data_IF_563416923184
#
_entry.id   IF_563416923184
#
_cell.length_a   1.000
_cell.length_b   1.000
_cell.length_c   1.000
_cell.angle_alpha   90.00
_cell.angle_beta   90.00
_cell.angle_gamma   90.00
#
_symmetry.space_group_name_H-M   'P 1'
#
loop_
_entity.id
_entity.type
_entity.pdbx_description
1 polymer ?
#
# COMPACT_ATOMS: atom_id res chain seq x y z
N UNK A 1 79.89 -14.55 -1.61
CA UNK A 1 78.64 -14.24 -2.52
C UNK A 1 77.49 -14.43 -1.84
N UNK A 2 76.10 -13.87 -1.21
CA UNK A 2 75.59 -13.93 -0.41
C UNK A 2 74.59 -13.49 -1.28
N UNK A 3 73.58 -14.33 -1.41
CA UNK A 3 72.41 -14.08 -1.99
C UNK A 3 71.17 -13.49 -1.44
N UNK A 4 71.02 -12.66 -0.62
CA UNK A 4 69.98 -11.86 -0.24
C UNK A 4 68.97 -12.39 -1.01
N UNK A 5 68.18 -13.02 0.12
CA UNK A 5 66.57 -13.34 0.12
C UNK A 5 65.74 -11.99 0.54
N UNK A 6 65.17 -11.50 -1.18
CA UNK A 6 64.39 -9.82 -0.39
C UNK A 6 63.08 -10.65 -0.45
N UNK A 7 62.51 -10.98 0.94
CA UNK A 7 60.89 -11.17 1.17
C UNK A 7 60.00 -10.21 0.78
N UNK A 8 59.09 -10.32 0.08
CA UNK A 8 57.44 -10.13 -0.44
C UNK A 8 56.96 -10.07 0.37
N UNK A 9 56.51 -9.30 1.17
CA UNK A 9 55.24 -9.11 1.98
C UNK A 9 53.93 -8.78 1.35
N UNK A 10 53.36 -9.55 1.02
CA UNK A 10 51.66 -9.53 0.02
C UNK A 10 50.76 -9.18 1.65
N UNK A 11 50.43 -7.99 1.52
CA UNK A 11 49.68 -7.24 2.62
C UNK A 11 48.23 -7.62 1.66
N UNK A 12 47.67 -8.69 1.82
CA UNK A 12 46.15 -8.76 1.48
C UNK A 12 45.28 -7.96 1.68
N UNK A 13 44.69 -6.61 1.13
CA UNK A 13 43.80 -6.01 1.65
C UNK A 13 42.36 -7.22 1.59
N UNK A 14 41.81 -7.20 2.93
CA UNK A 14 40.80 -8.11 2.85
C UNK A 14 39.70 -7.13 3.37
N UNK A 15 39.11 -6.65 2.02
CA UNK A 15 38.18 -5.73 1.43
C UNK A 15 36.69 -6.50 2.91
N UNK A 16 36.34 -6.38 3.54
CA UNK A 16 35.07 -6.81 4.30
C UNK A 16 34.04 -6.08 3.32
N UNK A 17 33.34 -6.91 2.27
CA UNK A 17 32.11 -6.01 1.88
C UNK A 17 31.42 -6.24 3.17
N UNK A 18 31.08 -4.94 4.17
CA UNK A 18 29.76 -5.32 4.73
C UNK A 18 28.60 -4.65 3.69
N UNK A 19 28.21 -6.17 3.15
CA UNK A 19 26.97 -6.25 2.28
C UNK A 19 25.61 -5.98 3.16
N UNK A 20 25.43 -4.44 3.12
CA UNK A 20 23.75 -4.12 3.96
C UNK A 20 22.99 -4.85 3.39
N UNK A 21 22.21 -5.85 4.10
CA UNK A 21 20.96 -6.46 3.98
C UNK A 21 19.88 -5.27 3.67
N UNK A 22 20.09 -4.88 2.21
CA UNK A 22 18.50 -4.08 1.71
C UNK A 22 17.60 -4.97 2.86
N UNK A 23 17.11 -4.51 3.82
CA UNK A 23 15.79 -5.03 4.35
C UNK A 23 14.90 -5.55 3.07
N UNK A 24 14.23 -6.24 2.91
CA UNK A 24 13.22 -6.28 1.86
C UNK A 24 11.85 -5.60 2.48
N UNK A 25 11.43 -4.51 1.82
CA UNK A 25 10.05 -3.56 1.93
C UNK A 25 9.02 -4.77 2.78
N UNK A 26 8.27 -4.23 3.79
CA UNK A 26 7.30 -5.50 4.48
C UNK A 26 5.86 -4.63 4.45
N UNK A 27 5.22 -5.77 4.23
CA UNK A 27 3.57 -5.33 4.45
C UNK A 27 2.94 -5.94 5.67
N UNK A 28 2.38 -5.34 6.12
CA UNK A 28 1.72 -6.18 7.36
C UNK A 28 -0.09 -6.22 7.01
N UNK A 29 -0.16 -7.52 6.58
CA UNK A 29 -2.03 -8.00 5.97
C UNK A 29 -2.88 -8.30 7.02
N UNK A 30 -3.93 -7.71 6.77
CA UNK A 30 -4.94 -8.04 7.34
C UNK A 30 -6.32 -8.12 7.29
N UNK A 31 -6.73 -9.34 7.74
CA UNK A 31 -8.09 -10.30 6.77
C UNK A 31 -9.12 -9.82 7.05
N UNK A 32 -10.35 -10.33 6.26
CA UNK A 32 -11.45 -9.84 6.44
C UNK A 32 -12.46 -10.41 7.55
N UNK A 33 -13.59 -10.07 7.89
CA UNK A 33 -14.48 -10.39 9.11
C UNK A 33 -14.48 -11.50 8.79
N UNK A 34 -14.43 -12.50 10.26
CA UNK A 34 -14.79 -14.16 10.08
C UNK A 34 -13.30 -14.74 9.31
N UNK A 35 -12.48 -14.38 8.95
CA UNK A 35 -11.14 -14.86 8.43
C UNK A 35 -10.28 -15.08 9.86
N UNK A 36 -9.17 -14.98 8.49
CA UNK A 36 -7.73 -15.35 9.86
C UNK A 36 -6.58 -15.23 8.70
N UNK A 37 -5.57 -15.32 9.75
CA UNK A 37 -4.19 -15.12 8.34
C UNK A 37 -3.92 -15.63 7.19
N UNK A 38 -4.32 -17.08 7.45
CA UNK A 38 -4.44 -18.06 6.54
C UNK A 38 -5.39 -17.67 5.45
N UNK A 39 -6.69 -17.54 5.55
CA UNK A 39 -7.58 -17.29 4.76
C UNK A 39 -7.33 -16.34 3.73
N UNK A 40 -6.69 -15.24 4.39
CA UNK A 40 -6.18 -14.12 2.93
C UNK A 40 -5.29 -14.71 2.83
N UNK A 41 -3.69 -15.24 3.26
CA UNK A 41 -2.88 -15.85 2.27
C UNK A 41 -2.89 -16.59 0.83
N UNK A 42 -4.38 -17.28 1.41
CA UNK A 42 -4.68 -18.30 0.27
C UNK A 42 -5.91 -17.66 -0.66
N UNK A 43 -6.08 -16.77 -0.72
CA UNK A 43 -6.52 -16.00 -1.60
C UNK A 43 -6.18 -16.03 -2.76
N UNK A 44 -6.80 -16.44 -4.12
CA UNK A 44 -5.33 -16.37 -5.21
C UNK A 44 -4.89 -15.38 -5.89
N UNK A 45 -6.05 -13.62 -5.35
CA UNK A 45 -5.49 -12.90 -5.67
C UNK A 45 -4.19 -11.96 -4.80
N UNK A 46 -3.94 -12.85 -3.47
CA UNK A 46 -3.16 -12.47 -2.49
C UNK A 46 -1.23 -13.43 -3.53
N UNK A 47 -1.84 -14.72 -3.52
CA UNK A 47 -0.98 -15.47 -4.01
C UNK A 47 0.05 -14.92 -5.12
N UNK A 48 -1.14 -14.31 -6.41
CA UNK A 48 -0.33 -13.56 -7.58
C UNK A 48 0.17 -12.46 -6.82
N UNK A 49 -0.40 -11.64 -6.01
CA UNK A 49 0.51 -10.70 -5.76
C UNK A 49 1.80 -10.93 -5.04
N UNK A 50 1.78 -11.99 -4.17
CA UNK A 50 2.90 -12.28 -3.70
C UNK A 50 3.87 -13.05 -4.66
N UNK A 51 3.24 -13.88 -5.84
CA UNK A 51 4.23 -14.14 -6.98
C UNK A 51 4.55 -12.87 -8.02
N UNK A 52 3.98 -11.50 -8.07
CA UNK A 52 4.51 -10.57 -9.17
C UNK A 52 5.59 -9.57 -8.17
N UNK A 53 5.49 -9.97 -6.80
CA UNK A 53 6.44 -8.74 -5.68
C UNK A 53 7.39 -9.63 -4.82
N UNK A 54 8.20 -10.86 -5.38
CA UNK A 54 9.16 -10.97 -4.41
C UNK A 54 9.90 -10.15 -3.46
N UNK A 55 10.23 -8.96 -4.01
CA UNK A 55 11.22 -7.95 -3.45
C UNK A 55 9.98 -7.78 -2.47
N UNK A 56 8.92 -7.85 -1.72
CA UNK A 56 8.18 -7.20 -0.60
C UNK A 56 8.01 -8.84 0.38
N UNK A 57 8.14 -8.41 1.21
CA UNK A 57 7.48 -9.69 2.53
C UNK A 57 6.24 -9.52 2.90
N UNK A 58 5.29 -10.00 3.02
CA UNK A 58 3.85 -10.27 3.17
C UNK A 58 3.66 -10.58 4.76
N UNK A 59 3.78 -10.20 5.18
CA UNK A 59 3.72 -10.69 7.07
C UNK A 59 2.22 -10.66 7.44
N UNK A 60 1.18 -11.58 7.77
CA UNK A 60 -0.18 -11.94 7.96
C UNK A 60 -0.55 -11.94 9.62
N UNK A 61 -0.82 -10.81 9.79
CA UNK A 61 -2.01 -10.98 11.28
C UNK A 61 -3.07 -11.68 11.37
N UNK A 62 -3.16 -12.42 12.74
CA UNK A 62 -4.65 -12.66 12.96
C UNK A 62 -5.17 -12.10 13.84
N UNK A 63 -6.41 -11.75 13.35
CA UNK A 63 -7.56 -10.91 14.97
C UNK A 63 -7.30 -11.36 16.33
N UNK A 64 -6.96 -11.22 16.97
CA UNK A 64 -6.99 -11.82 18.38
C UNK A 64 -8.20 -11.68 19.27
N UNK A 65 -9.61 -11.31 18.12
CA UNK A 65 -10.39 -11.43 18.70
C UNK A 65 -11.51 -12.46 18.56
N UNK A 66 -12.40 -12.92 19.05
CA UNK A 66 -12.69 -14.21 18.63
C UNK A 66 -14.24 -13.95 17.53
N UNK A 67 -14.02 -15.45 17.03
CA UNK A 67 -14.64 -14.99 15.09
C UNK A 67 -14.01 -14.76 14.53
N UNK A 68 -12.56 -14.28 14.64
CA UNK A 68 -12.02 -13.71 13.26
C UNK A 68 -12.43 -12.74 12.51
N UNK A 69 -12.60 -11.18 13.91
CA UNK A 69 -12.86 -10.19 13.58
C UNK A 69 -12.25 -9.11 14.25
N UNK A 70 -11.77 -8.24 13.69
CA UNK A 70 -10.96 -7.38 14.00
C UNK A 70 -11.91 -6.52 15.59
N UNK A 71 -12.77 -6.45 15.64
CA UNK A 71 -13.71 -6.34 16.10
C UNK A 71 -15.44 -6.75 15.63
N UNK A 72 -15.92 -6.49 16.96
CA UNK A 72 -17.27 -7.61 17.15
C UNK A 72 -18.45 -6.28 16.54
N UNK A 73 -19.48 -6.25 16.00
CA UNK A 73 -20.56 -5.51 15.76
C UNK A 73 -21.13 -5.04 16.81
N UNK A 74 -21.79 -3.87 17.28
CA UNK A 74 -22.73 -2.94 18.18
C UNK A 74 -23.94 -4.47 18.37
N UNK A 75 -24.38 -4.59 19.77
CA UNK A 75 -25.53 -5.35 20.10
C UNK A 75 -26.67 -4.89 19.01
N UNK A 76 -27.26 -6.13 18.16
CA UNK A 76 -28.46 -5.26 17.89
C UNK A 76 -28.19 -5.33 16.20
N UNK A 77 -27.04 -6.23 16.05
CA UNK A 77 -26.05 -5.62 14.54
C UNK A 77 -26.42 -4.68 13.43
N UNK A 78 -25.99 -3.66 14.25
CA UNK A 78 -26.00 -2.38 13.60
C UNK A 78 -27.29 -1.46 13.62
N UNK A 79 -28.25 -2.08 14.52
CA UNK A 79 -29.47 -1.35 14.59
C UNK A 79 -28.92 -0.80 15.70
N UNK A 80 -27.92 -0.68 16.32
CA UNK A 80 -27.91 0.40 17.70
C UNK A 80 -26.32 0.31 17.41
N UNK A 81 -26.23 1.55 16.73
CA UNK A 81 -25.22 2.24 16.33
C UNK A 81 -23.56 2.07 17.86
N UNK A 82 -22.59 1.67 17.99
CA UNK A 82 -21.84 1.99 19.29
C UNK A 82 -21.23 3.67 18.97
N UNK A 83 -21.18 4.46 19.70
CA UNK A 83 -20.28 5.47 20.06
C UNK A 83 -19.10 5.50 20.81
N UNK A 84 -18.67 4.44 21.06
CA UNK A 84 -17.30 4.38 21.98
C UNK A 84 -16.13 4.25 20.74
N UNK A 85 -15.62 5.57 21.17
CA UNK A 85 -14.23 5.66 20.31
C UNK A 85 -13.06 4.45 20.25
N UNK A 86 -12.87 3.47 21.69
CA UNK A 86 -12.43 2.60 21.94
C UNK A 86 -12.83 1.30 21.56
N UNK A 87 -13.65 0.78 20.87
CA UNK A 87 -14.36 0.33 20.18
C UNK A 87 -13.46 -1.14 19.79
N UNK A 88 -12.51 -0.65 19.36
CA UNK A 88 -11.37 -1.59 18.24
C UNK A 88 -10.22 -1.76 19.41
N UNK A 89 -9.83 -1.58 20.77
CA UNK A 89 -8.50 -1.23 21.55
C UNK A 89 -8.17 -3.04 21.11
N UNK A 90 -9.08 -3.53 21.72
CA UNK A 90 -8.11 -5.16 21.70
C UNK A 90 -7.11 -5.34 20.81
N UNK A 91 -7.61 -4.30 19.03
CA UNK A 91 -6.98 -4.96 18.13
C UNK A 91 -6.09 -3.77 17.66
N UNK A 92 -6.21 -2.67 18.40
CA UNK A 92 -5.00 -1.93 17.99
C UNK A 92 -3.94 -2.08 18.96
N UNK A 93 -4.21 -2.54 19.78
CA UNK A 93 -3.05 -3.43 21.12
C UNK A 93 -2.36 -4.44 20.88
N UNK A 94 -3.21 -4.99 20.41
CA UNK A 94 -2.55 -6.58 19.74
C UNK A 94 -1.74 -6.22 18.45
N UNK A 95 -1.99 -5.08 17.62
CA UNK A 95 -1.23 -4.71 16.42
C UNK A 95 0.21 -3.72 16.86
N UNK A 96 0.22 -3.16 17.58
CA UNK A 96 0.86 -2.22 18.47
C UNK A 96 2.34 -3.88 18.94
N UNK A 97 1.79 -4.54 19.39
CA UNK A 97 2.55 -5.40 20.04
C UNK A 97 2.98 -6.39 18.68
N UNK A 98 1.95 -6.65 17.70
CA UNK A 98 2.33 -7.31 16.35
C UNK A 98 3.67 -6.70 15.90
N UNK A 99 3.54 -5.17 15.60
CA UNK A 99 4.21 -4.55 14.75
C UNK A 99 6.10 -4.46 15.62
N UNK A 100 5.61 -4.34 17.26
CA UNK A 100 7.18 -4.01 17.72
C UNK A 100 7.91 -5.63 17.51
N UNK A 101 7.15 -6.38 17.50
CA UNK A 101 7.97 -8.07 17.35
C UNK A 101 8.33 -8.07 16.00
N UNK A 102 7.44 -7.85 14.96
CA UNK A 102 7.72 -8.34 13.63
C UNK A 102 8.15 -7.19 12.39
N UNK A 103 7.52 -5.82 13.12
CA UNK A 103 8.13 -4.58 12.45
C UNK A 103 9.48 -4.46 12.26
N UNK A 104 9.89 -3.12 11.49
CA UNK A 104 8.91 -2.37 11.02
C UNK A 104 8.05 -3.22 9.85
N UNK A 105 7.02 -2.00 9.18
CA UNK A 105 6.35 -2.43 8.57
C UNK A 105 6.17 -1.36 6.94
N UNK A 106 6.42 -1.20 6.03
CA UNK A 106 6.55 -0.14 5.20
C UNK A 106 5.23 0.05 4.38
N UNK A 107 4.07 -0.54 4.16
CA UNK A 107 3.03 -0.73 4.53
C UNK A 107 1.98 -1.74 5.07
N UNK A 108 1.04 -1.57 5.25
CA UNK A 108 -0.32 -1.95 5.82
C UNK A 108 -1.25 -2.40 3.90
N UNK A 109 -1.71 -3.89 4.48
CA UNK A 109 -2.67 -4.58 3.37
C UNK A 109 -4.21 -4.55 4.30
N UNK A 110 -4.96 -3.89 3.87
CA UNK A 110 -6.53 -4.77 4.67
C UNK A 110 -7.14 -4.53 3.22
N UNK A 111 -8.14 -6.43 4.08
CA UNK A 111 -8.66 -6.92 3.04
C UNK A 111 -10.52 -6.90 3.83
N UNK A 112 -11.36 -6.38 3.58
CA UNK A 112 -12.97 -6.42 3.51
C UNK A 112 -12.78 -5.31 5.52
N UNK A 113 -13.02 -6.38 5.90
CA UNK A 113 -13.21 -5.50 7.66
C UNK A 113 -11.67 -5.42 7.88
N UNK A 114 -10.45 -5.24 7.37
CA UNK A 114 -8.87 -5.62 7.71
C UNK A 114 -8.72 -3.87 7.22
N UNK A 115 -9.70 -3.58 6.08
CA UNK A 115 -10.03 -2.16 5.71
C UNK A 115 -10.21 -1.07 6.47
N UNK A 116 -11.34 -0.84 7.41
CA UNK A 116 -11.65 -0.06 8.39
C UNK A 116 -10.28 0.04 9.50
N UNK A 117 -10.16 -1.36 10.03
CA UNK A 117 -8.94 -1.67 11.19
C UNK A 117 -7.49 -1.19 10.49
N UNK A 118 -7.51 -0.82 9.09
CA UNK A 118 -6.09 -0.42 8.76
C UNK A 118 -6.15 1.09 9.31
N UNK A 119 -7.69 1.70 8.87
CA UNK A 119 -7.56 2.86 8.94
C UNK A 119 -7.58 3.40 10.62
N UNK A 120 -8.57 2.95 11.27
CA UNK A 120 -8.19 2.96 12.65
C UNK A 120 -6.93 2.64 13.02
N UNK A 121 -5.78 1.70 12.57
CA UNK A 121 -4.47 1.32 13.09
C UNK A 121 -3.96 2.72 12.41
N UNK A 122 -4.02 3.44 11.57
CA UNK A 122 -3.04 4.47 11.05
C UNK A 122 -3.67 5.66 11.84
N UNK A 123 -4.84 5.82 12.45
CA UNK A 123 -4.97 6.68 13.22
C UNK A 123 -4.74 6.89 14.74
N UNK A 124 -4.34 5.69 15.61
CA UNK A 124 -4.66 5.08 16.74
C UNK A 124 -3.03 4.40 17.05
N UNK A 125 -2.69 3.81 16.13
CA UNK A 125 -1.63 2.89 16.08
C UNK A 125 -0.11 3.77 16.87
N UNK A 126 0.79 3.11 17.48
CA UNK A 126 2.30 3.36 17.93
C UNK A 126 3.32 3.67 17.05
N UNK A 127 3.01 2.68 15.68
CA UNK A 127 3.76 2.31 14.90
C UNK A 127 3.59 3.36 13.62
N UNK A 128 4.51 4.24 12.91
CA UNK A 128 4.67 4.85 11.53
C UNK A 128 4.39 3.43 10.39
N UNK A 129 3.36 3.83 9.01
CA UNK A 129 3.62 2.88 8.07
C UNK A 129 2.90 3.64 6.97
N UNK A 130 4.36 3.86 6.34
CA UNK A 130 3.91 4.38 4.81
C UNK A 130 2.88 4.53 3.52
N UNK A 131 2.59 3.52 3.43
CA UNK A 131 1.37 2.98 2.91
C UNK A 131 0.51 2.18 2.94
N UNK A 132 -0.75 2.52 2.33
CA UNK A 132 -1.93 1.65 2.40
C UNK A 132 -1.86 1.23 1.03
N UNK A 133 -2.93 -0.35 1.54
CA UNK A 133 -3.72 -0.99 0.10
C UNK A 133 -5.14 -1.60 0.68
N UNK A 134 -5.97 -1.22 0.43
CA UNK A 134 -7.17 -1.53 0.96
C UNK A 134 -8.17 -1.57 0.03
N UNK A 135 -8.43 -3.27 0.26
CA UNK A 135 -9.29 -3.80 -1.27
C UNK A 135 -10.93 -4.31 -0.57
N UNK A 136 -11.42 -3.52 -1.13
CA UNK A 136 -12.63 -4.29 -1.21
C UNK A 136 -13.42 -3.88 0.18
N UNK A 137 -12.84 -2.97 0.99
CA UNK A 137 -13.21 -2.26 2.68
C UNK A 137 -14.01 -1.63 2.59
N UNK A 138 -14.50 -0.82 3.58
CA UNK A 138 -15.57 0.30 4.03
C UNK A 138 -15.20 1.40 5.09
N UNK A 139 -16.04 2.09 5.00
CA UNK A 139 -15.89 2.88 6.71
C UNK A 139 -16.92 2.28 7.54
N UNK A 140 -16.05 2.30 9.26
CA UNK A 140 -17.14 1.31 9.80
C UNK A 140 -18.63 2.17 10.73
N UNK A 141 -19.58 2.12 9.50
CA UNK A 141 -20.67 3.06 9.54
C UNK A 141 -21.77 2.46 10.81
N UNK A 142 -21.30 1.07 11.65
CA UNK A 142 -21.92 1.15 12.49
C UNK A 142 -21.11 1.53 13.92
N UNK A 143 -20.37 1.95 13.38
CA UNK A 143 -19.48 2.04 14.72
C UNK A 143 -19.12 3.49 15.02
N UNK A 144 -20.13 4.62 15.08
CA UNK A 144 -20.12 6.10 15.48
C UNK A 144 -18.48 6.30 15.44
N UNK A 145 -17.87 5.90 16.85
CA UNK A 145 -17.03 6.52 17.60
C UNK A 145 -15.79 6.08 16.62
N UNK A 146 -15.67 4.78 16.21
CA UNK A 146 -14.46 4.75 15.33
C UNK A 146 -14.17 5.50 14.26
N UNK A 147 -15.81 5.67 13.45
CA UNK A 147 -15.85 7.01 12.41
C UNK A 147 -14.97 8.09 12.90
N UNK A 148 -15.62 8.77 14.09
CA UNK A 148 -14.89 10.01 15.07
C UNK A 148 -13.54 9.80 14.60
N UNK A 149 -12.97 9.07 15.48
CA UNK A 149 -11.24 8.27 15.27
C UNK A 149 -10.70 8.69 14.14
N UNK A 150 -11.34 7.73 13.10
CA UNK A 150 -10.65 8.30 11.18
C UNK A 150 -11.06 9.51 11.10
N UNK A 151 -12.10 10.45 11.05
CA UNK A 151 -12.37 11.19 10.95
C UNK A 151 -11.40 12.65 11.37
N UNK A 152 -11.23 12.65 12.78
CA UNK A 152 -10.31 13.30 13.27
C UNK A 152 -8.88 13.02 12.89
N UNK A 153 -8.63 12.47 12.19
CA UNK A 153 -7.12 11.80 11.89
C UNK A 153 -6.90 12.21 9.93
N UNK A 154 -8.45 12.01 9.81
CA UNK A 154 -8.12 12.68 8.26
C UNK A 154 -7.69 14.03 8.27
N UNK A 155 -7.06 14.18 6.76
CA UNK A 155 -6.65 13.25 5.80
C UNK A 155 -5.43 12.90 6.57
N UNK A 156 -5.39 11.18 6.22
CA UNK A 156 -4.24 10.38 6.45
C UNK A 156 -2.82 10.92 4.91
N UNK A 157 -1.97 11.41 5.73
CA UNK A 157 -0.75 11.65 4.88
C UNK A 157 0.04 10.01 4.06
N UNK A 158 -0.51 9.17 3.92
CA UNK A 158 -0.18 7.94 3.77
C UNK A 158 -0.41 8.24 1.87
N UNK A 159 0.40 7.39 1.00
CA UNK A 159 0.42 7.30 -0.20
C UNK A 159 -0.63 5.66 -0.22
N UNK A 160 -1.98 6.23 -0.69
CA UNK A 160 -3.08 5.11 -0.20
C UNK A 160 -3.08 4.45 -1.84
N UNK A 161 -3.70 3.18 -1.87
CA UNK A 161 -4.44 2.43 -2.82
C UNK A 161 -5.57 1.98 -2.40
N UNK A 162 -6.84 2.67 -3.47
CA UNK A 162 -7.79 2.09 -2.81
C UNK A 162 -8.70 1.65 -3.74
N UNK A 163 -9.10 -0.28 -3.82
CA UNK A 163 -9.66 -0.89 -4.53
C UNK A 163 -10.56 -1.27 -4.42
N UNK A 164 -11.72 -1.29 -5.06
CA UNK A 164 -13.05 -1.56 -5.24
C UNK A 164 -13.74 -2.68 -6.47
N UNK A 165 -14.60 -3.36 -6.37
CA UNK A 165 -15.03 -4.20 -7.31
C UNK A 165 -16.62 -3.96 -7.35
N UNK A 166 -17.04 -3.25 -9.07
CA UNK A 166 -18.06 -3.28 -8.77
C UNK A 166 -19.41 -4.13 -8.74
N UNK A 167 -19.04 -5.49 -8.95
CA UNK A 167 -19.42 -6.88 -8.81
C UNK A 167 -19.77 -7.05 -7.67
N UNK A 168 -18.75 -6.07 -6.32
CA UNK A 168 -19.22 -6.23 -5.31
C UNK A 168 -20.62 -5.52 -4.88
N UNK A 169 -21.47 -6.18 -4.80
CA UNK A 169 -22.87 -4.99 -5.05
C UNK A 169 -23.15 -4.53 -3.90
N UNK A 170 -22.94 -5.62 -2.47
CA UNK A 170 -22.61 -4.85 -1.45
C UNK A 170 -22.16 -3.97 -0.87
N UNK A 171 -20.73 -4.18 -0.91
CA UNK A 171 -19.47 -3.40 -0.72
C UNK A 171 -19.12 -2.22 -1.51
N UNK A 172 -19.21 -1.96 -2.85
CA UNK A 172 -18.97 -1.16 -4.04
C UNK A 172 -18.84 0.48 -3.38
N UNK A 173 -20.46 0.66 -3.26
CA UNK A 173 -20.81 2.07 -2.65
C UNK A 173 -20.36 2.82 -1.52
N UNK A 174 -20.24 1.56 -0.63
CA UNK A 174 -19.70 2.09 0.51
C UNK A 174 -17.99 1.82 0.83
N UNK A 175 -17.34 0.88 0.00
CA UNK A 175 -15.79 1.20 -0.49
C UNK A 175 -15.76 2.59 -0.98
N UNK A 176 -16.01 2.91 -1.76
CA UNK A 176 -15.57 4.26 -2.54
C UNK A 176 -15.74 5.26 -1.58
N UNK A 177 -15.95 5.44 -0.47
CA UNK A 177 -15.97 6.26 0.74
C UNK A 177 -14.30 6.22 0.96
N UNK A 178 -13.70 4.81 1.23
CA UNK A 178 -12.46 5.35 1.68
C UNK A 178 -11.71 6.19 1.09
N UNK A 179 -11.38 6.65 0.00
CA UNK A 179 -10.48 7.57 -0.62
C UNK A 179 -10.92 8.89 0.20
N UNK A 180 -11.88 8.95 0.25
CA UNK A 180 -12.05 10.65 0.75
C UNK A 180 -11.12 10.92 2.24
N UNK A 181 -10.59 9.81 3.00
CA UNK A 181 -9.54 9.78 4.44
C UNK A 181 -8.09 10.05 3.62
N UNK A 182 -8.06 10.07 2.70
CA UNK A 182 -6.56 10.28 2.34
C UNK A 182 -6.38 11.25 1.40
N UNK A 183 -4.74 12.30 1.87
CA UNK A 183 -4.47 13.47 0.74
C UNK A 183 -4.06 12.93 -0.58
N UNK A 184 -3.51 11.60 -1.41
CA UNK A 184 -2.77 11.13 -1.78
C UNK A 184 -3.26 9.77 -2.25
N UNK A 185 -3.98 9.58 -3.14
CA UNK A 185 -4.80 8.10 -3.24
C UNK A 185 -4.51 7.87 -5.30
N UNK A 186 -4.62 6.43 -5.06
CA UNK A 186 -4.93 5.95 -5.99
C UNK A 186 -5.84 5.11 -5.96
N UNK A 187 -7.41 5.37 -7.25
CA UNK A 187 -8.45 4.27 -6.71
C UNK A 187 -8.80 3.66 -8.29
N UNK A 188 -8.99 2.35 -7.89
CA UNK A 188 -9.12 1.20 -9.03
C UNK A 188 -9.79 0.52 -8.83
N UNK A 189 -10.98 0.56 -9.73
CA UNK A 189 -12.41 -0.11 -10.01
C UNK A 189 -11.97 -1.35 -10.81
N UNK A 190 -12.40 -2.38 -9.98
CA UNK A 190 -12.43 -3.75 -10.98
C UNK A 190 -13.72 -3.94 -11.20
N UNK A 191 -14.15 -4.58 -12.64
CA UNK A 191 -15.37 -5.62 -13.53
C UNK A 191 -15.63 -6.90 -12.73
N UNK A 192 -14.79 -7.20 -12.21
CA UNK A 192 -14.38 -8.96 -12.19
C UNK A 192 -13.77 -9.18 -10.82
N UNK A 193 -13.72 -8.73 -10.29
CA UNK A 193 -13.11 -9.27 -8.76
C UNK A 193 -13.64 -9.93 -7.83
N UNK A 194 -15.41 -8.86 -8.08
CA UNK A 194 -16.13 -9.52 -6.64
C UNK A 194 -15.49 -8.97 -5.20
N UNK A 195 -15.84 -9.48 -4.41
CA UNK A 195 -15.48 -9.46 -2.88
C UNK A 195 -14.24 -10.30 -2.62
N UNK A 196 -13.16 -10.05 -3.17
CA UNK A 196 -11.82 -10.69 -3.32
C UNK A 196 -10.59 -9.51 -3.97
N UNK A 197 -8.97 -10.32 -3.22
CA UNK A 197 -8.16 -9.17 -4.04
C UNK A 197 -7.82 -9.84 -5.59
N UNK A 198 -7.38 -8.88 -6.43
CA UNK A 198 -7.39 -8.97 -8.16
C UNK A 198 -6.22 -10.23 -8.48
N UNK A 199 -6.68 -11.06 -8.74
CA UNK A 199 -6.26 -11.80 -10.05
C UNK A 199 -5.11 -11.28 -10.41
N UNK A 200 -3.78 -12.35 -10.91
CA UNK A 200 -3.47 -12.00 -12.27
C UNK A 200 -4.16 -11.48 -13.21
N UNK A 201 -5.13 -12.20 -13.76
CA UNK A 201 -6.29 -11.47 -14.80
C UNK A 201 -7.06 -10.70 -14.46
N UNK A 202 -7.06 -10.24 -13.45
CA UNK A 202 -7.86 -8.74 -13.33
C UNK A 202 -6.93 -7.61 -14.24
N UNK A 203 -7.99 -6.87 -14.57
CA UNK A 203 -7.41 -5.63 -15.28
C UNK A 203 -6.40 -4.70 -14.91
N UNK A 204 -7.06 -4.76 -13.55
CA UNK A 204 -6.20 -3.70 -12.08
C UNK A 204 -5.06 -4.24 -11.48
N UNK A 205 -4.36 -5.53 -12.27
CA UNK A 205 -3.72 -6.08 -11.24
C UNK A 205 -2.39 -5.39 -11.30
N UNK A 206 -1.49 -5.52 -12.67
CA UNK A 206 -0.63 -4.64 -12.94
C UNK A 206 -0.23 -3.32 -12.02
N UNK A 207 -1.17 -2.41 -11.95
CA UNK A 207 -1.56 -1.59 -11.52
C UNK A 207 -1.35 -1.47 -9.92
N UNK A 208 -1.69 -2.55 -9.09
CA UNK A 208 -1.56 -2.53 -7.72
C UNK A 208 0.14 -2.75 -8.15
N UNK A 209 0.37 -3.70 -8.69
CA UNK A 209 1.94 -4.15 -8.45
C UNK A 209 2.75 -2.84 -8.30
N UNK A 210 2.71 -2.11 -9.94
CA UNK A 210 2.96 -0.98 -10.01
C UNK A 210 3.40 0.16 -8.71
N UNK A 211 2.39 0.07 -7.92
CA UNK A 211 1.69 1.05 -6.61
C UNK A 211 2.98 0.75 -5.86
N UNK A 212 3.20 -1.17 -5.91
CA UNK A 212 4.21 -0.93 -4.38
C UNK A 212 5.81 -1.00 -5.13
N UNK A 213 5.40 -0.94 -6.76
CA UNK A 213 6.92 -0.93 -6.98
C UNK A 213 8.09 0.55 -6.95
N UNK A 214 6.39 1.43 -7.03
CA UNK A 214 6.95 2.98 -7.33
C UNK A 214 7.49 3.33 -5.80
N UNK A 215 6.41 2.77 -4.33
CA UNK A 215 6.47 2.84 -3.48
C UNK A 215 8.16 2.17 -2.56
N UNK A 216 8.79 1.35 -3.66
CA UNK A 216 10.09 0.67 -3.12
C UNK A 216 11.27 1.85 -3.44
N UNK A 217 10.72 2.04 -4.65
CA UNK A 217 11.64 3.36 -5.25
C UNK A 217 11.87 4.66 -4.94
N UNK A 218 10.68 5.09 -3.68
CA UNK A 218 10.88 6.78 -3.13
C UNK A 218 11.77 6.30 -1.77
N UNK A 219 12.24 5.24 -1.46
CA UNK A 219 12.50 5.38 -0.19
C UNK A 219 14.16 4.81 -0.08
N UNK A 220 14.60 5.02 -1.25
CA UNK A 220 15.80 4.54 -1.07
C UNK A 220 16.65 6.00 -1.43
N UNK A 221 16.47 7.48 -1.82
CA UNK A 221 17.17 8.37 -1.69
C UNK A 221 16.85 9.71 -0.46
N UNK A 222 17.41 8.95 0.43
CA UNK A 222 17.17 10.15 1.91
C UNK A 222 18.55 9.87 2.47
N UNK A 223 19.72 9.68 1.43
CA UNK A 223 20.96 9.69 1.68
C UNK A 223 21.37 11.33 1.90
N UNK A 224 22.32 11.66 2.17
CA UNK A 224 23.16 12.52 2.36
C UNK A 224 23.76 12.50 1.26
N UNK A 225 24.37 12.40 -0.04
CA UNK A 225 24.70 12.57 -1.15
C UNK A 225 25.76 14.19 -0.56
N UNK A 226 26.64 13.90 -0.79
CA UNK A 226 27.97 14.87 -1.15
C UNK A 226 28.13 14.51 -2.51
N UNK A 227 27.72 15.29 -3.06
CA UNK A 227 27.58 15.36 -4.77
C UNK A 227 28.41 15.75 -5.28
N UNK A 228 29.48 14.52 -5.60
CA UNK A 228 30.58 14.47 -6.64
C UNK A 228 29.68 14.34 -7.75
N UNK A 229 29.53 15.79 -8.58
CA UNK A 229 29.00 15.56 -9.90
C UNK A 229 30.16 14.14 -10.91
N UNK A 230 29.36 12.96 -10.83
CA UNK A 230 29.83 12.23 -12.33
C UNK A 230 28.74 11.75 -13.53
N UNK A 231 28.49 12.66 -14.12
CA UNK A 231 27.23 12.97 -14.67
C UNK A 231 26.87 11.69 -15.47
N UNK A 232 25.38 11.12 -15.22
CA UNK A 232 24.73 9.73 -15.66
C UNK A 232 22.98 10.89 -15.61
N UNK A 233 22.55 11.06 -16.27
CA UNK A 233 21.16 11.48 -16.37
C UNK A 233 20.49 10.99 -15.90
N UNK A 234 20.00 10.97 -14.52
CA UNK A 234 18.59 10.03 -14.42
C UNK A 234 17.69 10.36 -15.26
N UNK A 235 16.94 9.95 -16.35
CA UNK A 235 15.75 10.49 -17.18
C UNK A 235 15.03 9.75 -16.55
N UNK A 236 13.53 10.20 -15.48
CA UNK A 236 12.44 9.85 -15.38
C UNK A 236 11.18 10.19 -16.38
N UNK A 237 11.37 8.82 -16.74
CA UNK A 237 9.95 8.08 -17.69
C UNK A 237 8.31 8.87 -16.73
N UNK A 238 7.85 9.43 -18.16
CA UNK A 238 6.22 9.00 -17.32
C UNK A 238 5.28 8.83 -18.70
N UNK A 239 4.19 7.83 -18.37
CA UNK A 239 3.31 7.51 -18.70
C UNK A 239 2.23 8.46 -19.21
N UNK A 240 1.81 9.57 -20.26
CA UNK A 240 0.75 10.02 -20.68
C UNK A 240 -0.31 9.04 -21.39
N UNK A 241 -1.52 8.45 -20.32
CA UNK A 241 -2.63 8.00 -21.64
C UNK A 241 -3.36 9.75 -21.70
N UNK A 242 -3.69 9.64 -23.21
CA UNK A 242 -4.81 10.68 -23.58
C UNK A 242 -6.02 9.93 -23.82
N UNK A 243 -7.04 10.22 -22.85
CA UNK A 243 -8.68 9.85 -23.28
C UNK A 243 -9.22 10.80 -23.96
N UNK A 244 -9.88 10.27 -24.97
CA UNK A 244 -11.31 11.30 -25.68
C UNK A 244 -12.81 10.31 -25.18
N UNK A 245 -13.52 11.36 -24.92
CA UNK A 245 -15.06 10.97 -24.85
C UNK A 245 -15.50 12.39 -24.63
N UNK A 246 -17.02 12.17 -25.24
CA UNK A 246 -17.68 13.32 -24.47
C UNK A 246 -18.39 13.68 -22.90
N UNK A 247 -18.52 12.18 -22.22
CA UNK A 247 -18.53 11.68 -21.14
C UNK A 247 -17.75 11.15 -20.26
N UNK A 248 -17.30 11.72 -19.13
CA UNK A 248 -16.34 11.50 -18.14
C UNK A 248 -16.54 9.54 -18.21
N UNK A 249 -17.72 8.72 -18.10
CA UNK A 249 -18.33 7.88 -18.13
C UNK A 249 -17.53 6.54 -19.49
N UNK A 250 -17.70 6.97 -20.40
CA UNK A 250 -17.50 6.33 -21.79
C UNK A 250 -15.67 7.66 -22.76
N UNK A 251 -14.84 7.28 -21.87
CA UNK A 251 -13.84 7.65 -22.44
C UNK A 251 -13.19 6.68 -23.04
N UNK A 252 -12.33 7.03 -24.52
CA UNK A 252 -11.90 5.73 -24.84
C UNK A 252 -10.18 6.16 -25.27
N UNK A 253 -9.22 5.32 -25.11
CA UNK A 253 -7.30 5.43 -24.84
C UNK A 253 -7.52 6.01 -26.27
N UNK A 254 -7.04 6.74 -26.78
CA UNK A 254 -6.36 7.04 -28.23
C UNK A 254 -5.48 7.37 -28.50
N UNK A 255 -4.01 7.61 -27.25
CA UNK A 255 -2.96 7.67 -27.63
C UNK A 255 -2.30 7.13 -25.91
N UNK A 256 -1.11 7.01 -26.35
CA UNK A 256 0.01 6.60 -24.91
C UNK A 256 1.06 7.47 -25.04
N UNK A 257 1.91 8.34 -24.58
CA UNK A 257 3.22 8.94 -24.70
C UNK A 257 4.09 8.44 -23.42
N UNK A 258 5.18 8.27 -23.62
CA UNK A 258 6.15 8.54 -22.67
C UNK A 258 6.62 9.79 -22.72
N UNK A 259 6.85 10.39 -21.79
CA UNK A 259 7.32 11.76 -21.64
C UNK A 259 8.59 11.26 -20.68
N UNK A 260 9.66 11.75 -21.46
CA UNK A 260 11.04 11.54 -20.62
C UNK A 260 11.39 13.28 -20.03
N UNK A 261 12.23 13.16 -18.91
CA UNK A 261 12.17 14.55 -18.34
C UNK A 261 13.79 14.59 -17.22
N UNK A 262 14.45 15.24 -17.89
CA UNK A 262 15.54 15.03 -17.59
C UNK A 262 16.16 16.40 -16.15
N UNK A 263 14.88 17.46 -15.64
CA UNK A 263 14.64 18.07 -14.74
C UNK A 263 13.49 17.95 -13.49
N UNK A 264 14.63 18.27 -12.48
CA UNK A 264 13.62 17.99 -11.10
C UNK A 264 12.85 19.56 -11.10
N UNK A 265 11.07 19.13 -11.47
CA UNK A 265 9.83 20.01 -11.17
C UNK A 265 9.46 20.70 -12.20
N UNK A 266 8.72 19.88 -13.32
CA UNK A 266 7.87 21.06 -13.94
C UNK A 266 6.19 20.43 -13.64
N UNK A 267 5.97 21.48 -13.35
CA UNK A 267 4.20 21.50 -13.27
C UNK A 267 3.96 21.26 -14.66
N UNK A 268 2.82 20.03 -15.19
CA UNK A 268 2.57 20.07 -16.96
C UNK A 268 0.81 20.36 -16.08
N UNK A 269 0.31 21.63 -16.76
CA UNK A 269 -1.01 21.73 -16.60
C UNK A 269 -1.85 21.41 -17.78
N UNK A 270 -2.35 20.69 -17.79
CA UNK A 270 -3.16 19.92 -19.29
C UNK A 270 -4.57 20.75 -19.27
N UNK A 271 -4.49 21.53 -20.21
CA UNK A 271 -5.79 22.28 -20.68
C UNK A 271 -6.57 21.50 -21.57
N UNK A 272 -8.01 21.99 -21.20
CA UNK A 272 -8.90 21.14 -22.52
C UNK A 272 -9.20 21.85 -23.44
N UNK A 273 -8.67 21.90 -24.48
CA UNK A 273 -8.91 22.41 -25.50
C UNK A 273 -10.46 22.04 -26.24
N UNK A 274 -10.68 23.14 -26.29
CA UNK A 274 -12.92 22.64 -26.75
C UNK A 274 -12.04 22.18 -28.72
N UNK A 275 -12.79 21.37 -28.78
CA UNK A 275 -13.30 21.56 -30.65
C UNK A 275 -13.78 22.35 -31.47
N UNK A 276 -13.33 23.08 -32.20
CA UNK A 276 -14.33 23.94 -32.66
C UNK A 276 -15.15 23.23 -33.70
#
# INVERSE_FOLDING_TARGET
MXLXIKSILFIGLLSTFLGGRLSANRILCLHGGGGSAASLQYQQGMQDLRAALPQWEFVFASSPVAGGVWYNDPPGGGKEPTNDPNWADVAVNYLNDFIATNGPFDAILGYSQGVPMSLVYLALGDHTIGHALLFNGYLPTTHNGLIQVINANAPYPQSALIFVAENDTYFYEIGLAVKNRFTNYTELISTTAGHALPTASDANFQLVVDFLENANSSDTDSGTDTVTDTGTDNVRSFRLNILRGDDPSNLELIDTRIIESSEQSQFFKAELVPND
#
